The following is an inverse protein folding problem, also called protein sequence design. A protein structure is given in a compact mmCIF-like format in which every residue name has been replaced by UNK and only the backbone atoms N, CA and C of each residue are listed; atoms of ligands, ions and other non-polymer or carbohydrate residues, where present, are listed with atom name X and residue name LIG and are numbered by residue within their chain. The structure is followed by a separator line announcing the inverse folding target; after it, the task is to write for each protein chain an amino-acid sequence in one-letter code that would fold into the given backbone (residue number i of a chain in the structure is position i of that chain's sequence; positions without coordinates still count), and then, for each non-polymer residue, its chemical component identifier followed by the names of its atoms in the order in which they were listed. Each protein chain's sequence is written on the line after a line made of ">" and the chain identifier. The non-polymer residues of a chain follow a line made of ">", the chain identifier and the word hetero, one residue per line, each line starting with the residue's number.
data_IF_499733625445
#
_entry.id   IF_499733625445
#
_cell.length_a   1.000
_cell.length_b   1.000
_cell.length_c   1.000
_cell.angle_alpha   90.00
_cell.angle_beta   90.00
_cell.angle_gamma   90.00
#
_symmetry.space_group_name_H-M   'P 1'
#
loop_
_entity.id
_entity.type
_entity.pdbx_description
1 polymer ?
#
# COMPACT_ATOMS: atom_id res chain seq x y z
N UNK A 1 -20.79 -10.89 -9.61
CA UNK A 1 -20.50 -10.25 -8.75
C UNK A 1 -18.73 -10.50 -8.97
N UNK A 2 -18.18 -9.76 -9.15
CA UNK A 2 -16.72 -9.51 -9.72
C UNK A 2 -16.85 -7.82 -9.43
N UNK A 3 -17.07 -7.79 -8.07
CA UNK A 3 -17.83 -6.27 -8.34
C UNK A 3 -16.03 -5.33 -7.85
N UNK A 4 -14.69 -5.75 -8.37
CA UNK A 4 -13.66 -5.61 -7.81
C UNK A 4 -12.58 -5.50 -9.24
N UNK A 5 -13.02 -5.22 -10.23
CA UNK A 5 -12.50 -5.21 -11.78
C UNK A 5 -13.22 -4.14 -12.11
N UNK A 6 -11.98 -2.64 -12.31
CA UNK A 6 -12.33 -2.07 -13.70
C UNK A 6 -11.72 -2.62 -14.83
N UNK A 7 -12.40 -2.56 -16.22
CA UNK A 7 -11.96 -2.76 -17.50
C UNK A 7 -11.27 -1.52 -18.21
N UNK A 8 -10.27 -1.64 -18.39
CA UNK A 8 -9.84 -0.41 -19.20
C UNK A 8 -9.46 -0.43 -20.16
N UNK A 9 -9.97 0.16 -21.62
CA UNK A 9 -9.29 0.17 -23.19
C UNK A 9 -8.96 1.16 -23.41
N UNK A 10 -7.70 0.53 -24.03
CA UNK A 10 -6.93 1.88 -24.88
C UNK A 10 -7.56 1.84 -25.80
N UNK A 11 -7.98 3.32 -26.41
CA UNK A 11 -8.98 3.70 -27.40
C UNK A 11 -7.60 3.78 -28.68
N UNK A 12 -6.27 4.30 -28.53
CA UNK A 12 -5.10 4.30 -29.38
C UNK A 12 -4.86 3.29 -29.78
N UNK A 13 -5.00 2.36 -28.92
CA UNK A 13 -4.02 1.53 -29.57
C UNK A 13 -5.89 -0.25 -30.06
N UNK A 14 -6.87 0.43 -29.94
CA UNK A 14 -7.86 -0.23 -30.23
C UNK A 14 -8.18 -0.39 -31.68
N UNK A 15 -7.88 -1.38 -32.46
CA UNK A 15 -8.48 -1.32 -33.85
C UNK A 15 -8.90 -2.86 -34.33
N UNK A 16 -10.61 -2.59 -33.76
CA UNK A 16 -10.75 -3.29 -34.02
C UNK A 16 -11.27 -4.55 -35.97
N UNK A 17 -11.03 -3.45 -36.77
CA UNK A 17 -10.41 -4.11 -38.25
C UNK A 17 -9.97 -4.92 -38.33
N UNK A 18 -8.79 -5.11 -37.58
CA UNK A 18 -7.84 -5.32 -37.70
C UNK A 18 -7.66 -6.97 -37.03
N UNK A 19 -8.18 -6.89 -35.75
CA UNK A 19 -8.59 -8.22 -34.72
C UNK A 19 -9.90 -9.02 -35.06
N UNK A 20 -10.77 -8.43 -35.83
CA UNK A 20 -11.91 -8.79 -36.14
C UNK A 20 -12.69 -9.70 -34.43
N UNK A 21 -12.43 -8.68 -33.47
CA UNK A 21 -13.33 -8.35 -32.08
C UNK A 21 -12.57 -10.04 -31.44
N UNK A 22 -11.70 -10.82 -31.82
CA UNK A 22 -11.47 -11.46 -30.79
C UNK A 22 -11.42 -11.88 -29.31
N UNK A 23 -11.55 -10.22 -28.48
CA UNK A 23 -11.27 -10.25 -27.35
C UNK A 23 -13.00 -10.57 -27.02
N UNK A 24 -14.14 -9.63 -27.87
CA UNK A 24 -15.49 -10.36 -27.90
C UNK A 24 -15.96 -11.71 -28.02
N UNK A 25 -15.25 -12.37 -28.72
CA UNK A 25 -15.50 -13.65 -29.74
C UNK A 25 -15.19 -14.78 -28.70
N UNK A 26 -14.01 -15.11 -27.52
CA UNK A 26 -13.54 -16.00 -26.78
C UNK A 26 -13.64 -15.34 -25.46
N UNK A 27 -14.65 -13.76 -25.47
CA UNK A 27 -15.31 -13.66 -24.24
C UNK A 27 -16.37 -14.69 -23.42
N UNK A 28 -15.88 -15.23 -22.21
CA UNK A 28 -16.75 -16.52 -21.80
C UNK A 28 -18.30 -16.00 -21.34
N UNK A 29 -18.83 -14.98 -21.01
CA UNK A 29 -19.89 -14.25 -20.93
C UNK A 29 -21.04 -13.77 -22.26
N UNK A 30 -20.04 -13.80 -23.25
CA UNK A 30 -20.35 -13.10 -24.69
C UNK A 30 -21.00 -14.67 -25.31
N UNK A 31 -20.41 -15.47 -25.20
CA UNK A 31 -20.09 -17.03 -25.42
C UNK A 31 -21.47 -17.77 -24.61
N UNK A 32 -21.81 -17.07 -23.59
CA UNK A 32 -22.98 -17.53 -23.16
C UNK A 32 -24.37 -16.83 -23.23
N UNK A 33 -24.41 -15.76 -24.23
CA UNK A 33 -25.08 -14.61 -24.82
C UNK A 33 -25.52 -13.39 -23.87
N UNK A 34 -24.22 -13.19 -22.94
CA UNK A 34 -24.30 -12.06 -22.51
C UNK A 34 -23.71 -10.72 -22.64
N UNK A 35 -24.22 -9.90 -22.84
CA UNK A 35 -23.28 -8.64 -23.37
C UNK A 35 -22.28 -7.72 -22.64
N UNK A 36 -21.23 -8.67 -21.83
CA UNK A 36 -19.87 -8.51 -21.44
C UNK A 36 -19.28 -7.35 -22.56
N UNK A 37 -19.07 -8.01 -23.55
CA UNK A 37 -17.64 -7.04 -24.44
C UNK A 37 -18.99 -6.56 -25.68
N UNK A 38 -18.85 -5.43 -26.03
CA UNK A 38 -20.04 -4.44 -27.18
C UNK A 38 -19.15 -3.85 -27.71
N UNK A 39 -19.58 -3.45 -28.95
CA UNK A 39 -19.40 -2.32 -29.44
C UNK A 39 -19.80 -0.59 -28.74
N UNK A 40 -18.97 0.33 -28.95
CA UNK A 40 -19.61 1.59 -27.93
C UNK A 40 -20.53 1.98 -28.96
N UNK A 41 -20.74 2.04 -30.15
CA UNK A 41 -22.04 2.66 -31.06
C UNK A 41 -21.73 4.15 -31.49
N UNK A 42 -22.61 4.91 -32.44
CA UNK A 42 -22.76 6.17 -32.59
C UNK A 42 -22.62 6.79 -31.78
N UNK A 43 -22.68 6.52 -30.70
CA UNK A 43 -23.60 7.96 -29.26
C UNK A 43 -22.51 8.05 -28.84
N UNK A 44 -21.49 7.38 -28.55
CA UNK A 44 -20.24 7.35 -27.49
C UNK A 44 -19.43 8.39 -27.41
N UNK A 45 -19.19 9.39 -26.68
CA UNK A 45 -18.48 10.21 -25.95
C UNK A 45 -17.13 10.25 -26.57
N UNK A 46 -16.64 9.02 -26.29
CA UNK A 46 -15.21 9.08 -26.49
C UNK A 46 -14.50 7.70 -27.28
N UNK A 47 -13.80 7.87 -28.22
CA UNK A 47 -13.50 6.73 -29.14
C UNK A 47 -13.96 6.44 -30.17
N UNK A 48 -13.84 5.50 -31.23
CA UNK A 48 -14.88 5.39 -32.98
C UNK A 48 -16.00 4.27 -32.38
N UNK A 49 -17.14 4.23 -33.04
CA UNK A 49 -18.48 3.71 -32.97
C UNK A 49 -18.10 2.09 -32.92
N UNK A 50 -17.05 2.00 -33.69
CA UNK A 50 -16.75 0.35 -33.74
C UNK A 50 -15.90 -0.51 -32.56
N UNK A 51 -15.08 0.59 -31.50
CA UNK A 51 -14.15 0.86 -30.51
C UNK A 51 -15.04 -0.23 -29.59
N UNK A 52 -14.34 -1.15 -29.05
CA UNK A 52 -15.07 -2.12 -28.06
C UNK A 52 -15.27 -1.18 -26.45
N UNK A 53 -16.27 -1.37 -25.79
CA UNK A 53 -16.48 -1.21 -24.20
C UNK A 53 -16.80 -2.73 -23.81
N UNK A 54 -16.17 -2.73 -22.27
CA UNK A 54 -16.61 -3.97 -21.45
C UNK A 54 -17.24 -3.55 -20.53
N UNK A 55 -18.79 -4.62 -20.38
CA UNK A 55 -19.33 -4.30 -19.09
C UNK A 55 -18.95 -4.57 -17.70
N UNK A 56 -18.44 -3.54 -16.73
CA UNK A 56 -18.37 -3.96 -15.45
C UNK A 56 -18.92 -5.12 -14.72
N UNK A 57 -19.86 -5.00 -14.96
CA UNK A 57 -21.20 -5.24 -13.95
C UNK A 57 -21.31 -7.07 -14.58
N UNK A 58 -21.08 -7.37 -15.83
CA UNK A 58 -20.85 -9.20 -16.70
C UNK A 58 -19.75 -9.57 -16.16
N UNK A 59 -18.59 -8.72 -16.54
CA UNK A 59 -17.10 -8.81 -16.31
C UNK A 59 -17.02 -10.41 -15.25
N UNK A 60 -15.88 -11.14 -15.68
CA UNK A 60 -15.71 -12.13 -14.42
C UNK A 60 -14.19 -11.83 -13.90
N UNK A 61 -13.85 -10.49 -13.97
CA UNK A 61 -12.53 -9.49 -13.73
C UNK A 61 -11.40 -10.26 -14.14
N UNK A 62 -10.15 -9.80 -13.37
CA UNK A 62 -8.96 -10.16 -13.64
C UNK A 62 -8.55 -11.92 -13.45
N UNK A 63 -8.93 -12.80 -12.84
CA UNK A 63 -8.66 -14.04 -13.04
C UNK A 63 -9.59 -14.81 -14.03
N UNK A 64 -10.32 -14.16 -15.14
CA UNK A 64 -10.53 -14.63 -16.80
C UNK A 64 -9.48 -14.13 -17.49
N UNK A 65 -9.28 -12.87 -17.65
CA UNK A 65 -8.55 -12.60 -18.66
C UNK A 65 -8.29 -12.79 -19.93
N UNK A 66 -9.15 -13.61 -20.55
CA UNK A 66 -9.45 -13.89 -21.83
C UNK A 66 -9.13 -13.53 -22.41
N UNK A 67 -9.82 -12.00 -22.83
CA UNK A 67 -9.69 -10.91 -23.30
C UNK A 67 -8.63 -10.07 -23.76
N UNK A 68 -7.80 -9.78 -22.56
CA UNK A 68 -6.45 -9.12 -22.35
C UNK A 68 -5.52 -10.32 -23.16
N UNK A 69 -5.60 -11.55 -22.83
CA UNK A 69 -4.47 -12.30 -23.68
C UNK A 69 -4.68 -12.48 -25.22
N UNK A 70 -6.46 -12.50 -25.67
CA UNK A 70 -6.99 -12.23 -26.77
C UNK A 70 -6.58 -11.33 -27.85
N UNK A 71 -6.44 -9.89 -26.89
CA UNK A 71 -6.00 -8.54 -27.91
C UNK A 71 -4.49 -8.97 -28.41
N UNK A 72 -4.43 -8.47 -29.99
CA UNK A 72 -3.18 -8.84 -30.51
C UNK A 72 -2.56 -7.47 -30.51
N UNK A 73 -3.41 -6.75 -29.85
CA UNK A 73 -2.77 -4.69 -29.77
C UNK A 73 -2.86 -4.47 -28.07
N UNK A 74 -2.89 -5.17 -27.14
CA UNK A 74 -2.95 -4.45 -25.82
C UNK A 74 -3.68 -3.67 -25.48
N UNK A 75 -4.26 -3.44 -26.02
CA UNK A 75 -5.43 -2.88 -25.62
C UNK A 75 -6.33 -2.94 -24.76
N UNK A 76 -6.21 -3.85 -24.01
CA UNK A 76 -6.97 -4.25 -22.59
C UNK A 76 -6.42 -4.48 -21.60
N UNK A 77 -7.12 -3.77 -20.34
CA UNK A 77 -6.36 -4.25 -19.01
C UNK A 77 -7.26 -4.31 -18.30
N UNK A 78 -7.65 -5.42 -17.59
CA UNK A 78 -8.27 -5.53 -16.25
C UNK A 78 -7.46 -5.37 -14.74
N UNK A 79 -8.16 -4.16 -14.26
CA UNK A 79 -7.29 -4.10 -12.68
C UNK A 79 -8.29 -4.19 -12.12
N UNK A 80 -7.49 -4.97 -11.01
CA UNK A 80 -8.08 -5.60 -9.65
C UNK A 80 -8.24 -4.45 -9.08
N UNK A 81 -9.49 -4.10 -8.64
CA UNK A 81 -9.72 -2.67 -7.59
C UNK A 81 -9.73 -3.52 -5.74
N UNK A 82 -8.49 -3.16 -4.66
CA UNK A 82 -8.45 -3.11 -3.92
C UNK A 82 -10.09 -3.43 -3.20
N UNK A 83 -10.22 -4.59 -2.76
CA UNK A 83 -11.74 -4.51 -1.85
C UNK A 83 -11.17 -3.49 -0.33
N UNK A 84 -11.66 -2.81 -0.12
CA UNK A 84 -11.78 -2.32 1.70
C UNK A 84 -11.50 -4.56 2.30
N UNK A 85 -10.46 -4.38 2.61
CA UNK A 85 -10.37 -5.70 3.33
C UNK A 85 -11.51 -5.84 4.23
N UNK A 86 -11.47 -7.29 4.23
CA UNK A 86 -12.91 -7.74 5.02
C UNK A 86 -12.16 -7.42 6.62
N UNK A 87 -11.25 -7.32 6.64
CA UNK A 87 -10.06 -7.13 8.16
C UNK A 87 -10.51 -5.66 8.68
N UNK A 88 -10.58 -5.34 9.74
CA UNK A 88 -10.71 -3.93 10.59
C UNK A 88 -9.09 -3.40 10.16
N UNK A 89 -9.34 -2.00 10.04
CA UNK A 89 -7.88 -1.63 9.84
C UNK A 89 -6.97 -1.40 10.87
N UNK A 90 -6.13 -1.28 10.97
CA UNK A 90 -4.79 -1.15 12.14
C UNK A 90 -5.08 -0.04 12.53
N UNK A 91 -5.00 1.04 11.86
CA UNK A 91 -5.29 2.41 11.88
C UNK A 91 -6.17 3.15 11.23
N UNK A 92 -6.84 4.18 11.48
CA UNK A 92 -7.49 5.07 10.61
C UNK A 92 -7.26 6.80 11.14
N UNK A 93 -6.95 7.69 9.92
CA UNK A 93 -6.90 8.75 10.55
C UNK A 93 -7.98 9.68 10.83
N UNK A 94 -9.44 9.29 10.78
CA UNK A 94 -10.56 10.07 10.36
C UNK A 94 -11.39 9.48 9.26
N UNK A 95 -12.82 10.13 8.78
CA UNK A 95 -13.56 9.88 7.92
C UNK A 95 -13.55 9.84 7.16
N UNK A 96 -13.09 8.96 6.06
CA UNK A 96 -12.80 8.74 4.73
C UNK A 96 -11.07 9.22 4.87
N UNK A 97 -10.39 9.23 5.61
CA UNK A 97 -9.14 9.33 5.68
C UNK A 97 -8.35 7.90 5.08
N UNK A 98 -7.01 8.39 4.79
CA UNK A 98 -6.04 6.85 5.01
C UNK A 98 -6.28 6.31 6.21
N UNK A 99 -6.41 4.79 5.67
CA UNK A 99 -6.57 3.39 6.83
C UNK A 99 -5.60 2.87 6.61
N UNK A 100 -4.46 2.23 7.35
CA UNK A 100 -3.63 1.43 7.52
C UNK A 100 -4.29 -0.05 7.89
N UNK A 101 -4.01 -1.13 6.70
CA UNK A 101 -4.24 -2.31 6.86
C UNK A 101 -2.87 -2.66 7.13
N UNK A 102 -2.53 -4.39 7.99
CA UNK A 102 -1.89 -5.24 8.50
C UNK A 102 -0.73 -4.40 9.02
N UNK A 103 0.21 -5.15 9.66
CA UNK A 103 1.40 -4.36 10.32
C UNK A 103 2.72 -4.93 10.11
N UNK A 104 3.78 -4.79 9.90
CA UNK A 104 4.96 -5.97 9.89
C UNK A 104 5.62 -7.02 11.31
N UNK A 105 5.65 -7.64 11.38
CA UNK A 105 6.46 -7.69 12.61
C UNK A 105 7.90 -7.76 12.56
N UNK A 106 8.49 -7.28 13.72
CA UNK A 106 9.67 -7.62 13.67
C UNK A 106 10.67 -8.59 14.02
N UNK A 107 11.42 -8.98 13.92
CA UNK A 107 12.21 -10.18 14.17
C UNK A 107 13.61 -9.85 15.08
N UNK A 108 13.66 -10.45 16.02
CA UNK A 108 15.53 -10.00 16.80
C UNK A 108 16.17 -11.01 16.19
N UNK A 109 17.39 -10.20 15.75
CA UNK A 109 18.18 -10.30 15.10
C UNK A 109 18.16 -10.03 13.51
N UNK A 110 17.30 -9.80 13.10
CA UNK A 110 17.03 -9.82 11.37
C UNK A 110 16.05 -8.33 11.03
N UNK A 111 16.78 -8.33 9.67
CA UNK A 111 16.35 -7.07 9.25
C UNK A 111 14.72 -7.17 8.25
N UNK A 112 13.77 -6.49 8.95
CA UNK A 112 12.66 -6.56 7.72
C UNK A 112 12.82 -5.24 7.12
N UNK A 113 12.36 -5.95 5.74
CA UNK A 113 12.58 -4.75 4.74
C UNK A 113 10.78 -4.62 4.61
N UNK A 114 10.52 -2.81 4.60
CA UNK A 114 9.06 -2.57 3.73
C UNK A 114 9.36 -1.82 2.40
N UNK A 115 8.75 -2.64 1.43
CA UNK A 115 8.49 -1.80 -0.11
C UNK A 115 7.19 -2.15 -0.27
N UNK A 116 7.01 -0.40 -0.81
CA UNK A 116 6.00 -0.20 -1.95
C UNK A 116 5.62 0.98 -2.00
N UNK A 117 5.12 1.69 -2.44
CA UNK A 117 4.70 3.32 -3.42
C UNK A 117 4.76 4.03 -2.23
N UNK A 118 5.46 4.96 -2.34
CA UNK A 118 4.52 6.04 -1.31
C UNK A 118 3.14 6.82 -1.55
N UNK A 119 2.58 6.84 0.36
CA UNK A 119 0.85 6.78 0.33
C UNK A 119 0.43 5.75 0.84
N UNK A 120 1.33 4.73 0.85
CA UNK A 120 0.69 2.92 0.99
C UNK A 120 0.46 2.96 2.79
N UNK A 121 1.52 3.78 3.65
CA UNK A 121 1.20 3.82 5.22
C UNK A 121 2.61 3.09 5.56
N UNK A 122 3.53 3.18 4.81
CA UNK A 122 4.78 2.63 5.34
C UNK A 122 5.13 3.51 6.62
N UNK A 123 4.93 4.66 6.43
CA UNK A 123 5.44 5.94 7.13
C UNK A 123 4.70 5.43 8.97
N UNK A 124 3.47 5.30 8.73
CA UNK A 124 2.61 4.85 9.52
C UNK A 124 2.75 4.03 10.52
N UNK A 125 3.27 2.60 9.64
CA UNK A 125 3.51 1.07 10.49
C UNK A 125 4.83 1.63 11.39
N UNK A 126 5.40 2.25 10.39
CA UNK A 126 7.51 2.53 11.14
C UNK A 126 6.42 3.54 13.08
N UNK A 127 5.89 4.65 12.18
CA UNK A 127 5.47 5.32 13.24
C UNK A 127 4.94 4.38 14.84
N UNK A 128 3.95 3.71 14.43
CA UNK A 128 3.02 2.31 14.89
C UNK A 128 4.16 1.20 16.11
N UNK A 129 4.51 1.09 15.18
CA UNK A 129 5.53 0.11 16.02
C UNK A 129 7.36 1.05 16.85
N UNK A 130 7.04 2.08 16.62
CA UNK A 130 7.85 3.00 17.17
C UNK A 130 7.22 3.84 18.84
N UNK A 131 5.82 3.28 19.17
CA UNK A 131 4.87 3.53 19.95
C UNK A 131 4.97 6.06 19.56
N UNK A 132 4.95 5.97 18.67
CA UNK A 132 4.66 7.41 18.24
C UNK A 132 3.03 7.92 18.13
N UNK A 133 2.50 6.69 17.56
CA UNK A 133 1.09 6.61 17.18
C UNK A 133 0.55 5.18 17.98
N UNK A 134 -0.61 5.32 19.04
CA UNK A 134 -1.31 3.98 19.02
C UNK A 134 -2.28 3.21 17.86
N UNK A 135 -2.62 2.29 17.64
CA UNK A 135 -2.99 1.74 16.84
C UNK A 135 -4.31 1.71 17.39
N UNK A 136 -5.49 2.16 16.04
CA UNK A 136 -6.78 2.87 16.72
C UNK A 136 -7.71 1.47 15.98
N UNK A 137 -7.39 0.76 15.49
CA UNK A 137 -8.13 -0.46 15.00
C UNK A 137 -9.78 -0.33 14.14
N UNK A 138 -9.18 1.05 13.43
CA UNK A 138 -10.10 1.79 12.85
C UNK A 138 -11.28 2.89 13.57
N UNK A 139 -11.34 2.97 15.02
CA UNK A 139 -12.13 3.46 15.92
C UNK A 139 -11.53 5.39 15.80
N UNK A 140 -11.14 5.92 14.91
CA UNK A 140 -10.67 7.57 14.78
C UNK A 140 -11.34 8.03 15.83
N UNK A 141 -12.30 8.20 16.10
CA UNK A 141 -13.50 9.15 16.84
C UNK A 141 -13.42 8.30 18.51
N UNK A 142 -12.73 7.30 18.81
CA UNK A 142 -12.96 6.57 20.28
C UNK A 142 -11.97 5.63 19.86
N UNK A 143 -10.79 6.50 20.51
CA UNK A 143 -9.20 5.57 20.42
C UNK A 143 -9.40 4.79 21.78
N UNK A 144 -9.05 3.14 20.97
CA UNK A 144 -9.36 2.15 22.09
C UNK A 144 -8.00 2.03 22.77
N UNK A 145 -8.29 1.76 24.20
CA UNK A 145 -7.02 1.61 25.09
C UNK A 145 -5.91 0.31 24.75
N UNK A 146 -4.78 -0.24 25.19
CA UNK A 146 -4.23 -0.83 24.74
C UNK A 146 -4.83 -2.79 25.41
N UNK A 147 -5.85 -2.68 26.23
CA UNK A 147 -5.95 -3.83 26.06
C UNK A 147 -6.55 -4.43 24.99
N UNK A 148 -7.38 -3.73 24.26
CA UNK A 148 -8.43 -4.00 23.70
C UNK A 148 -7.24 -3.88 22.28
N UNK A 149 -6.34 -3.59 22.01
CA UNK A 149 -5.53 -3.49 20.79
C UNK A 149 -4.29 -5.04 21.14
N UNK A 150 -4.09 -5.24 22.37
CA UNK A 150 -3.74 -6.70 22.95
C UNK A 150 -4.71 -7.66 22.30
N UNK A 151 -6.30 -7.68 22.31
CA UNK A 151 -7.45 -8.37 22.26
C UNK A 151 -7.03 -9.04 21.18
N UNK A 152 -7.13 -7.85 19.56
CA UNK A 152 -7.03 -8.10 18.77
C UNK A 152 -5.71 -8.68 17.75
N UNK A 153 -4.59 -8.32 19.03
CA UNK A 153 -3.07 -8.99 18.29
C UNK A 153 -2.80 -10.50 18.90
N UNK A 154 -3.72 -11.31 19.93
CA UNK A 154 -3.33 -12.35 20.41
C UNK A 154 -3.54 -13.51 19.88
N UNK A 155 -2.61 -14.13 20.00
CA UNK A 155 -1.97 -15.35 19.33
C UNK A 155 -0.93 -14.76 17.67
N UNK A 156 -0.48 -13.51 17.70
CA UNK A 156 -0.29 -13.35 16.15
C UNK A 156 1.19 -13.08 16.25
N UNK A 157 1.90 -12.94 15.50
CA UNK A 157 3.47 -12.88 15.59
C UNK A 157 3.77 -11.52 16.16
N UNK A 158 3.16 -10.83 16.34
CA UNK A 158 2.95 -9.01 16.91
C UNK A 158 2.66 -8.87 18.16
N UNK A 159 1.77 -9.68 19.15
CA UNK A 159 1.53 -9.84 20.04
C UNK A 159 2.33 -9.17 20.92
N UNK A 160 3.99 -10.20 21.60
CA UNK A 160 4.83 -10.02 22.40
C UNK A 160 5.62 -8.78 21.91
N UNK A 161 6.07 -8.45 20.99
CA UNK A 161 6.29 -6.52 20.33
C UNK A 161 5.97 -5.89 20.92
N UNK A 162 4.40 -5.59 20.95
CA UNK A 162 3.26 -4.75 21.41
C UNK A 162 2.99 -4.65 22.72
N UNK A 163 3.32 -5.79 23.42
CA UNK A 163 3.74 -6.37 24.78
C UNK A 163 4.52 -5.35 25.35
N UNK A 164 5.52 -5.80 24.89
CA UNK A 164 6.78 -5.07 24.87
C UNK A 164 7.56 -3.79 25.24
N UNK A 165 5.90 -2.84 24.24
CA UNK A 165 6.12 -1.68 23.55
C UNK A 165 4.92 -1.04 24.58
N UNK A 166 3.81 -1.49 25.12
CA UNK A 166 3.42 -0.82 26.11
C UNK A 166 4.00 -0.80 27.85
N UNK A 167 4.45 -2.31 27.84
CA UNK A 167 5.22 -2.05 29.15
C UNK A 167 6.60 -1.13 29.13
N UNK A 168 6.57 -0.68 28.01
CA UNK A 168 8.07 0.31 27.48
C UNK A 168 9.33 -0.73 27.61
N UNK A 169 9.76 -1.86 28.10
CA UNK A 169 10.66 -2.71 27.82
C UNK A 169 11.55 -2.54 26.40
N UNK A 170 10.78 -2.49 25.32
CA UNK A 170 11.53 -1.76 24.04
C UNK A 170 11.83 -0.70 23.65
N UNK A 171 12.69 0.37 23.77
CA UNK A 171 12.57 1.57 22.58
C UNK A 171 13.06 1.74 21.37
N UNK A 172 12.59 2.38 20.58
CA UNK A 172 12.95 2.38 19.40
C UNK A 172 13.36 3.70 19.17
N UNK A 173 14.63 3.43 18.02
CA UNK A 173 15.50 4.53 17.79
C UNK A 173 14.98 4.67 16.29
N UNK A 174 14.19 5.45 16.23
CA UNK A 174 14.11 6.09 14.60
C UNK A 174 14.59 7.22 13.60
N UNK A 175 15.03 7.04 12.60
CA UNK A 175 15.83 8.06 11.87
C UNK A 175 14.49 8.45 11.24
N UNK A 176 14.09 9.68 11.56
CA UNK A 176 13.49 11.08 10.95
C UNK A 176 13.52 10.83 9.18
N UNK A 177 12.43 10.84 8.73
CA UNK A 177 12.37 10.63 6.94
C UNK A 177 12.87 12.09 6.46
N UNK A 178 12.72 13.18 7.29
CA UNK A 178 13.04 14.79 6.93
C UNK A 178 14.55 14.52 8.04
N UNK A 179 15.77 14.26 7.33
CA UNK A 179 16.61 14.76 8.05
C UNK A 179 17.56 16.37 7.87
N UNK A 180 16.40 16.98 6.99
CA UNK A 180 17.19 18.70 6.55
C UNK A 180 16.26 19.39 7.50
N UNK A 181 15.81 18.70 8.45
CA UNK A 181 14.70 19.46 9.88
C UNK A 181 15.18 19.36 11.16
N UNK A 182 16.54 18.60 11.04
CA UNK A 182 17.42 18.35 11.95
C UNK A 182 17.72 19.32 12.72
N UNK A 183 18.27 20.73 11.88
CA UNK A 183 18.65 22.12 12.32
C UNK A 183 17.69 22.61 13.22
N UNK A 184 16.30 22.34 12.91
CA UNK A 184 15.29 22.99 13.69
C UNK A 184 15.02 23.17 14.85
N UNK A 185 15.63 21.53 15.66
CA UNK A 185 15.65 21.41 16.69
C UNK A 185 16.67 21.02 17.22
N UNK A 186 17.65 21.19 16.84
CA UNK A 186 18.74 21.42 17.48
C UNK A 186 19.73 22.51 16.82
N UNK A 187 19.97 22.94 18.10
CA UNK A 187 21.25 24.16 17.74
C UNK A 187 22.80 23.45 18.39
N UNK A 188 24.14 23.91 17.75
CA UNK A 188 25.19 23.24 18.26
C UNK A 188 25.99 22.71 16.83
N UNK A 189 27.22 22.49 17.34
CA UNK A 189 27.69 21.50 16.21
C UNK A 189 27.31 20.27 16.05
N UNK A 190 28.01 19.14 14.97
CA UNK A 190 27.61 18.16 15.16
C UNK A 190 28.29 16.98 16.18
N UNK A 191 29.65 17.65 16.57
CA UNK A 191 29.64 16.88 17.64
C UNK A 191 29.52 16.88 19.15
N UNK A 192 28.77 17.78 19.25
CA UNK A 192 27.49 18.48 20.13
C UNK A 192 25.95 17.51 20.19
N UNK A 193 26.18 17.33 19.12
CA UNK A 193 24.50 16.88 18.56
C UNK A 193 24.80 15.33 18.70
N UNK A 194 26.02 15.02 18.26
CA UNK A 194 25.87 13.39 18.30
C UNK A 194 26.83 12.59 19.87
N UNK A 195 26.86 13.21 20.78
CA UNK A 195 27.77 13.11 21.83
C UNK A 195 26.64 13.24 22.74
N UNK A 196 25.35 14.51 22.76
CA UNK A 196 23.80 14.03 23.19
C UNK A 196 23.25 13.09 22.88
N UNK A 197 23.73 12.22 21.87
CA UNK A 197 22.30 11.20 21.69
C UNK A 197 23.49 9.61 22.01
N UNK A 198 24.54 9.56 22.18
CA UNK A 198 25.16 8.61 22.38
C UNK A 198 24.97 7.77 23.30
N UNK A 199 24.00 6.64 23.72
CA UNK A 199 23.80 6.26 24.73
C UNK A 199 24.39 4.99 25.02
N UNK A 200 25.38 4.33 24.22
CA UNK A 200 26.18 3.32 23.87
C UNK A 200 27.16 3.29 24.33
N UNK A 201 28.44 4.86 24.41
CA UNK A 201 29.56 4.81 23.95
C UNK A 201 30.23 4.46 23.06
N UNK A 202 29.52 4.68 22.02
CA UNK A 202 30.53 3.62 20.46
C UNK A 202 30.43 5.01 19.75
N UNK A 203 30.14 6.30 19.87
CA UNK A 203 30.06 7.24 19.20
C UNK A 203 31.08 7.37 17.91
N UNK A 204 32.80 7.31 19.08
CA UNK A 204 34.18 7.20 18.46
C UNK A 204 34.15 5.91 17.24
N UNK A 205 34.06 4.94 17.35
CA UNK A 205 33.79 3.91 16.12
C UNK A 205 33.11 3.73 15.11
N UNK A 206 31.89 5.03 15.08
CA UNK A 206 31.04 5.25 14.43
C UNK A 206 30.87 6.31 13.10
N UNK A 207 31.95 7.42 13.64
CA UNK A 207 32.79 8.45 13.63
C UNK A 207 33.95 7.37 12.49
N UNK A 208 34.39 6.83 12.91
CA UNK A 208 36.03 6.39 12.15
C UNK A 208 35.22 5.15 10.51
N UNK A 209 33.89 4.74 11.14
CA UNK A 209 33.81 3.58 10.21
C UNK A 209 32.54 4.34 9.33
N UNK A 210 31.99 5.39 9.62
CA UNK A 210 31.24 6.72 8.29
C UNK A 210 32.30 7.51 8.11
N UNK A 211 33.43 7.77 8.17
CA UNK A 211 34.46 8.63 7.82
C UNK A 211 33.77 10.11 7.93
N UNK A 212 33.14 10.09 9.26
CA UNK A 212 32.40 11.55 8.94
C UNK A 212 33.57 12.54 10.19
N UNK A 213 34.40 12.29 10.49
CA UNK A 213 35.92 12.88 11.42
C UNK A 213 35.89 14.24 10.73
N UNK A 214 36.10 14.96 9.47
CA UNK A 214 35.99 15.70 8.69
C UNK A 214 34.62 16.73 9.25
N UNK A 215 33.73 16.16 9.45
CA UNK A 215 32.60 17.31 10.37
C UNK A 215 32.35 17.01 11.17
N UNK A 216 33.01 16.46 11.84
CA UNK A 216 32.71 16.38 13.36
C UNK A 216 33.53 17.52 14.23
#
# INVERSE_FOLDING_TARGET
>A
MADDSIAVVDLDSCQPDRCNYECANYCPPNRTGKECITTRGEDADEGDPDQIRISEEICLGETCGICVEKCPFDAIEIINLPQELEDDPVHRYGDNAFSLYGLPAPQEGRVTGILGPNGIGKTTAVRILADEISPNLGAWDDEPDWAAVMDEYRGTELQNYLEDLDEGAVTVARKPQYVDRIPDRFGGNTRELLEHTDERGVLDELVERLSIGPVM
#
